data_IF_655846106261
#
_entry.id   IF_655846106261
#
_cell.length_a   1.000
_cell.length_b   1.000
_cell.length_c   1.000
_cell.angle_alpha   90.00
_cell.angle_beta   90.00
_cell.angle_gamma   90.00
#
_symmetry.space_group_name_H-M   'P 1'
#
loop_
_entity.id
_entity.type
_entity.pdbx_description
1 polymer ?
#
# COMPACT_ATOMS: atom_id res chain seq x y z
N UNK A 1 -6.27 -2.17 -11.03
CA UNK A 1 -5.60 -2.59 -9.47
C UNK A 1 -6.29 -3.07 -8.70
N UNK A 2 -6.11 -4.08 -7.79
CA UNK A 2 -7.14 -4.50 -6.58
C UNK A 2 -6.71 -3.58 -4.93
N UNK A 3 -7.37 -3.12 -4.57
CA UNK A 3 -6.64 -2.65 -2.73
C UNK A 3 -6.42 -3.19 -2.26
N UNK A 4 -6.24 -4.27 -2.09
CA UNK A 4 -5.99 -5.52 -0.90
C UNK A 4 -4.25 -5.86 -1.17
N UNK A 5 -4.07 -6.55 -2.77
CA UNK A 5 -2.90 -6.68 -3.41
C UNK A 5 -1.90 -5.83 -3.21
N UNK A 6 -2.38 -4.50 -3.56
CA UNK A 6 -1.26 -2.98 -3.22
C UNK A 6 -1.43 -3.26 -2.00
N UNK A 7 -2.11 -2.70 -1.08
CA UNK A 7 -1.83 -2.31 0.09
C UNK A 7 -1.21 -3.50 1.23
N UNK A 8 -1.34 -4.88 0.88
CA UNK A 8 -0.47 -6.05 1.51
C UNK A 8 1.06 -6.04 1.25
N UNK A 9 0.53 -5.76 -0.07
CA UNK A 9 2.20 -5.12 -0.51
C UNK A 9 3.51 -4.27 -0.78
N UNK A 10 2.59 -3.21 0.32
CA UNK A 10 3.21 -2.05 0.33
C UNK A 10 2.14 -0.67 0.22
N UNK A 11 2.25 -1.03 -1.28
CA UNK A 11 1.46 0.12 -2.24
C UNK A 11 2.17 1.23 -2.76
N UNK A 12 3.03 1.10 -3.40
CA UNK A 12 3.49 2.99 -4.17
C UNK A 12 2.84 3.40 -5.40
N UNK A 13 2.38 4.54 -5.29
CA UNK A 13 2.09 5.49 -5.75
C UNK A 13 2.46 6.80 -6.01
N UNK A 14 1.39 7.71 -6.78
CA UNK A 14 1.70 9.11 -7.41
C UNK A 14 2.35 10.11 -5.56
N UNK A 15 1.32 9.33 -4.94
CA UNK A 15 1.39 10.66 -3.25
C UNK A 15 2.26 9.99 -2.58
N UNK A 16 2.95 8.89 -2.98
CA UNK A 16 3.83 7.83 -1.87
C UNK A 16 4.90 8.94 -1.16
N UNK A 17 5.78 9.57 -2.27
CA UNK A 17 6.62 10.68 -1.58
C UNK A 17 5.67 11.69 -0.39
N UNK A 18 4.61 12.21 -0.27
CA UNK A 18 3.93 13.30 0.51
C UNK A 18 3.43 12.22 1.64
N UNK A 19 2.56 11.27 1.82
CA UNK A 19 1.91 10.43 2.38
C UNK A 19 1.98 9.31 2.66
N UNK A 20 3.62 8.63 2.15
CA UNK A 20 3.82 7.05 2.47
C UNK A 20 2.91 5.97 1.18
N UNK A 21 3.68 4.68 2.03
CA UNK A 21 3.24 3.82 1.17
C UNK A 21 1.77 3.33 1.65
N UNK A 22 0.88 2.99 0.26
CA UNK A 22 -1.08 2.60 0.91
C UNK A 22 -0.27 1.75 2.28
N UNK A 23 0.04 1.31 2.97
CA UNK A 23 0.38 0.02 4.11
C UNK A 23 0.75 1.08 4.99
N UNK A 24 1.43 2.01 5.05
CA UNK A 24 1.39 2.94 6.08
C UNK A 24 0.37 3.96 6.76
N UNK A 25 -0.60 4.05 5.39
CA UNK A 25 -2.16 4.92 5.97
C UNK A 25 -3.02 3.61 6.82
N UNK A 26 -3.09 2.07 6.21
CA UNK A 26 -3.31 1.03 6.93
C UNK A 26 -3.50 1.22 8.61
N UNK A 27 -5.21 1.34 9.15
CA UNK A 27 -5.20 1.50 10.80
C UNK A 27 -6.03 0.18 11.19
N UNK A 28 -6.30 -0.62 10.25
CA UNK A 28 -6.88 -2.01 10.88
C UNK A 28 -6.95 -2.58 9.54
N UNK A 29 -7.40 -3.94 9.48
CA UNK A 29 -7.63 -4.87 8.83
C UNK A 29 -8.76 -6.20 9.35
N UNK A 30 -9.74 -6.70 8.71
CA UNK A 30 -9.97 -7.96 8.77
C UNK A 30 -9.85 -9.10 7.88
N UNK A 31 -9.35 -9.85 8.93
CA UNK A 31 -8.75 -11.38 8.06
C UNK A 31 -9.17 -12.46 8.76
N UNK A 32 -10.00 -13.38 7.48
CA UNK A 32 -10.22 -14.84 7.82
C UNK A 32 -9.31 -15.73 7.61
N UNK A 33 -8.39 -16.29 8.75
CA UNK A 33 -7.29 -16.74 8.71
C UNK A 33 -7.70 -18.32 8.30
N UNK A 34 -6.79 -18.97 8.27
CA UNK A 34 -6.40 -20.23 7.65
C UNK A 34 -7.78 -21.64 8.41
N UNK A 35 -8.10 -20.81 9.69
CA UNK A 35 -9.36 -22.06 10.67
C UNK A 35 -10.52 -21.35 10.14
N UNK A 36 -10.91 -20.79 9.81
CA UNK A 36 -12.04 -20.25 9.35
C UNK A 36 -12.10 -18.55 10.11
N UNK A 37 -11.84 -18.76 11.40
CA UNK A 37 -11.92 -17.26 12.33
C UNK A 37 -11.98 -15.99 11.43
N UNK A 38 -12.60 -15.01 11.53
CA UNK A 38 -12.31 -13.78 11.39
C UNK A 38 -11.93 -12.64 12.31
N UNK A 39 -10.80 -12.43 12.08
CA UNK A 39 -9.84 -11.58 13.46
C UNK A 39 -9.85 -10.47 13.19
N UNK A 40 -9.79 -9.24 13.67
CA UNK A 40 -9.04 -7.66 13.40
C UNK A 40 -7.77 -7.52 14.27
N UNK A 41 -7.04 -6.98 13.29
CA UNK A 41 -5.63 -7.07 13.15
C UNK A 41 -4.95 -5.26 13.19
N UNK A 42 -4.89 -4.76 13.99
CA UNK A 42 -4.56 -3.83 14.37
C UNK A 42 -3.00 -3.21 15.46
N UNK A 43 -2.78 -1.83 15.41
CA UNK A 43 -1.34 -1.71 16.08
C UNK A 43 -1.80 -2.24 17.67
N UNK A 44 -3.03 -2.13 18.40
CA UNK A 44 -3.45 -2.30 19.67
C UNK A 44 -4.25 -4.41 19.81
N UNK A 45 -4.59 -5.00 18.26
CA UNK A 45 -5.25 -6.21 18.64
C UNK A 45 -4.61 -6.97 17.17
N UNK A 46 -3.72 -8.00 17.98
CA UNK A 46 -2.89 -8.77 16.92
C UNK A 46 -2.25 -7.93 16.00
N UNK A 47 -1.26 -7.36 16.93
CA UNK A 47 -0.07 -6.78 16.28
C UNK A 47 0.87 -7.08 15.23
N UNK A 48 1.22 -8.34 15.65
CA UNK A 48 2.41 -9.16 14.95
C UNK A 48 1.62 -9.43 13.31
N UNK A 49 0.50 -9.88 13.38
CA UNK A 49 -0.73 -10.25 12.14
C UNK A 49 -0.84 -8.40 11.64
N UNK A 50 -1.00 -7.51 12.12
CA UNK A 50 -0.71 -6.25 11.45
C UNK A 50 0.34 -5.41 11.19
N UNK A 51 1.08 -6.07 11.23
CA UNK A 51 2.66 -5.74 11.20
C UNK A 51 3.03 -6.01 10.18
N UNK A 52 2.73 -7.80 9.69
CA UNK A 52 2.71 -8.80 8.68
C UNK A 52 2.00 -8.35 7.48
N UNK A 53 0.87 -7.81 7.42
CA UNK A 53 -0.34 -7.02 6.41
C UNK A 53 0.64 -5.88 5.87
N UNK A 54 1.27 -5.46 6.31
CA UNK A 54 1.67 -4.23 5.85
C UNK A 54 3.37 -4.19 5.55
N UNK A 55 3.02 -5.12 4.32
CA UNK A 55 4.39 -5.31 2.81
C UNK A 55 4.59 -6.63 3.28
N UNK A 56 3.95 -7.69 3.74
CA UNK A 56 4.21 -9.35 3.88
C UNK A 56 3.72 -10.07 2.59
N UNK A 57 3.33 -9.24 1.02
CA UNK A 57 1.87 -9.76 0.56
C UNK A 57 1.66 -10.34 0.38
N UNK A 58 0.02 -10.45 -0.26
CA UNK A 58 -0.99 -10.61 0.14
C UNK A 58 -1.15 -12.06 -0.25
N UNK A 59 -1.94 -12.17 1.04
CA UNK A 59 -2.46 -13.69 0.92
C UNK A 59 -2.12 -14.72 2.03
N UNK A 60 -0.83 -14.41 2.72
CA UNK A 60 0.33 -15.28 3.36
C UNK A 60 0.05 -15.83 4.60
N UNK A 61 -1.22 -14.89 4.97
CA UNK A 61 -1.90 -14.77 6.76
C UNK A 61 -3.02 -15.11 6.76
N UNK A 62 -3.88 -15.33 5.62
CA UNK A 62 -5.49 -15.05 5.34
C UNK A 62 -5.84 -14.88 4.47
N UNK A 63 -7.57 -14.15 4.46
CA UNK A 63 -8.21 -13.51 3.38
C UNK A 63 -8.79 -12.39 3.79
N UNK A 64 -7.96 -11.28 3.91
CA UNK A 64 -8.67 -9.88 3.81
C UNK A 64 -9.81 -9.60 3.61
N UNK A 65 -10.61 -9.50 4.52
CA UNK A 65 -12.01 -8.63 4.06
C UNK A 65 -12.39 -7.41 4.07
N UNK A 66 -11.76 -6.57 5.17
CA UNK A 66 -12.23 -5.08 5.11
C UNK A 66 -10.72 -4.44 5.90
N UNK A 67 -10.76 -3.25 5.38
CA UNK A 67 -9.54 -2.27 5.54
C UNK A 67 -9.85 -1.36 5.94
N UNK A 68 -9.62 -0.77 7.13
CA UNK A 68 -9.53 0.96 7.29
C UNK A 68 -8.48 1.44 7.38
N UNK A 69 -8.43 2.97 6.76
CA UNK A 69 -7.16 3.84 6.19
C UNK A 69 -7.32 5.07 7.07
N UNK A 70 -6.19 5.73 7.29
CA UNK A 70 -6.10 6.78 7.48
C UNK A 70 -5.97 7.45 6.06
N UNK A 71 -6.64 8.74 6.32
CA UNK A 71 -6.69 9.93 4.92
C UNK A 71 -5.80 10.92 5.20
N UNK A 72 -5.37 11.69 4.06
CA UNK A 72 -4.91 12.99 4.49
C UNK A 72 -5.45 14.12 3.26
N UNK A 73 -5.36 15.12 3.31
CA UNK A 73 -6.05 16.12 2.49
C UNK A 73 -5.34 16.16 0.58
N UNK A 74 -5.79 15.97 0.47
CA UNK A 74 -5.00 16.43 -1.09
C UNK A 74 -5.91 17.53 -1.81
N UNK A 75 -4.77 17.76 -2.81
CA UNK A 75 -4.86 19.02 -3.41
C UNK A 75 -4.44 19.26 -4.96
N UNK A 76 -5.09 20.16 -6.10
CA UNK A 76 -4.76 19.74 -7.22
C UNK A 76 -3.73 19.51 -7.15
N UNK A 77 -3.46 18.57 -8.74
CA UNK A 77 -2.11 18.40 -8.93
C UNK A 77 -1.46 18.89 -10.50
N UNK A 78 -0.98 19.04 -11.09
CA UNK A 78 -0.39 18.82 -12.45
C UNK A 78 0.50 17.76 -12.87
N UNK A 79 -0.22 16.62 -13.83
CA UNK A 79 0.15 15.59 -14.37
C UNK A 79 1.03 15.97 -15.71
N UNK A 80 2.60 16.08 -16.19
CA UNK A 80 2.96 16.41 -16.84
C UNK A 80 3.47 14.66 -17.68
N UNK A 81 3.66 14.66 -19.15
CA UNK A 81 4.42 13.96 -19.45
C UNK A 81 5.43 14.31 -20.24
N UNK A 82 6.57 13.76 -20.32
CA UNK A 82 7.79 14.56 -21.25
C UNK A 82 8.47 12.98 -21.81
N UNK A 83 8.51 13.41 -22.79
CA UNK A 83 9.04 11.61 -23.59
C UNK A 83 10.49 12.22 -24.70
N UNK A 84 11.23 11.49 -24.58
CA UNK A 84 12.75 11.89 -24.68
C UNK A 84 13.17 10.64 -25.73
N UNK A 85 14.03 10.66 -26.85
CA UNK A 85 14.65 9.73 -27.25
C UNK A 85 15.24 8.72 -26.59
N UNK A 86 15.24 7.52 -26.61
CA UNK A 86 16.30 6.51 -26.63
C UNK A 86 17.85 6.53 -26.13
N UNK A 87 17.80 7.42 -27.09
CA UNK A 87 19.37 7.52 -27.46
C UNK A 87 19.98 8.91 -26.10
N UNK A 88 19.01 9.51 -25.33
CA UNK A 88 19.07 10.33 -24.53
C UNK A 88 19.24 9.79 -23.45
N UNK A 89 18.68 8.51 -23.16
CA UNK A 89 18.52 7.81 -21.49
C UNK A 89 19.51 8.31 -20.72
N UNK A 90 21.01 8.27 -20.74
CA UNK A 90 21.71 8.29 -19.68
C UNK A 90 22.11 10.43 -19.50
N UNK A 91 21.87 10.94 -20.32
CA UNK A 91 21.83 12.62 -20.10
C UNK A 91 20.97 12.68 -19.21
N UNK A 92 19.71 12.38 -19.18
CA UNK A 92 18.46 12.31 -18.88
C UNK A 92 18.26 12.17 -17.56
N UNK A 93 19.04 10.75 -16.91
CA UNK A 93 19.15 10.56 -15.83
C UNK A 93 19.83 10.93 -14.79
N UNK A 94 21.42 11.86 -15.68
CA UNK A 94 22.33 12.23 -14.99
C UNK A 94 22.16 13.58 -14.78
N UNK A 95 21.62 14.46 -15.67
CA UNK A 95 21.22 15.90 -15.49
C UNK A 95 22.53 16.67 -16.69
#
# INVERSE_FOLDING_TARGET
MGVAGLTLGGGLGADSRHAGLTCDALKSATVVLPGGDAVSASADDHAELFWALRGGGGGNFGVTTSMTFARFPTADCDVVRVDFAPSAAAQVLVG
#
